data_IF_467670849237
#
_entry.id   IF_467670849237
#
_cell.length_a   1.000
_cell.length_b   1.000
_cell.length_c   1.000
_cell.angle_alpha   90.00
_cell.angle_beta   90.00
_cell.angle_gamma   90.00
#
_symmetry.space_group_name_H-M   'P 1'
#
loop_
_entity.id
_entity.type
_entity.pdbx_description
1 polymer ?
#
# COMPACT_ATOMS: atom_id res chain seq x y z
N UNK A 1 -13.87 8.16 -20.32
CA UNK A 1 -12.65 8.28 -18.92
C UNK A 1 -11.38 7.69 -19.20
N UNK A 2 -10.51 8.88 -18.33
CA UNK A 2 -9.41 9.04 -18.78
C UNK A 2 -8.41 7.58 -18.33
N UNK A 3 -7.35 7.40 -19.54
CA UNK A 3 -6.29 6.48 -18.96
C UNK A 3 -5.69 7.23 -18.46
N UNK A 4 -5.27 5.81 -17.40
CA UNK A 4 -4.31 5.88 -15.75
C UNK A 4 -2.81 5.67 -16.84
N UNK A 5 -2.26 5.89 -17.72
CA UNK A 5 -0.95 5.92 -18.19
C UNK A 5 -0.82 7.53 -18.09
N UNK A 6 -0.14 8.13 -17.03
CA UNK A 6 0.00 9.60 -17.10
C UNK A 6 1.63 9.67 -18.07
N UNK A 7 1.79 9.83 -19.05
CA UNK A 7 2.73 9.58 -19.96
C UNK A 7 3.67 10.52 -19.32
N UNK A 8 3.44 11.18 -17.68
CA UNK A 8 5.06 11.96 -17.52
C UNK A 8 4.94 11.29 -15.72
N UNK A 9 6.59 10.97 -15.73
CA UNK A 9 6.41 11.10 -14.11
C UNK A 9 6.18 12.12 -13.27
N UNK A 10 5.40 11.62 -12.21
CA UNK A 10 5.29 12.28 -10.90
C UNK A 10 6.39 13.66 -11.01
N UNK A 11 5.88 15.00 -11.03
CA UNK A 11 7.41 15.90 -10.92
C UNK A 11 7.64 16.00 -9.27
N UNK A 12 7.06 15.10 -8.44
CA UNK A 12 7.32 14.96 -6.89
C UNK A 12 7.50 13.56 -6.70
N UNK A 13 8.73 13.26 -5.96
CA UNK A 13 8.49 11.80 -5.57
C UNK A 13 7.76 11.05 -4.78
N UNK A 14 7.24 10.09 -5.54
CA UNK A 14 6.17 9.13 -4.83
C UNK A 14 6.63 8.59 -3.70
N UNK A 15 5.07 8.54 -2.79
CA UNK A 15 5.97 8.11 -1.42
C UNK A 15 6.31 6.74 -1.16
N UNK A 16 7.22 6.39 -0.62
CA UNK A 16 7.70 4.53 -0.08
C UNK A 16 6.28 3.92 0.23
N UNK A 17 5.81 2.98 0.07
CA UNK A 17 4.61 2.52 0.87
C UNK A 17 5.11 2.14 2.26
N UNK A 18 6.23 1.74 2.69
CA UNK A 18 6.79 1.47 4.09
C UNK A 18 6.76 2.92 5.00
N UNK A 19 6.26 4.25 4.52
CA UNK A 19 6.13 5.35 4.81
C UNK A 19 4.70 5.28 5.27
N UNK A 20 3.89 5.09 4.70
CA UNK A 20 2.61 4.55 4.84
C UNK A 20 2.46 3.79 6.13
N UNK A 21 2.88 2.47 5.89
CA UNK A 21 2.86 1.54 6.43
C UNK A 21 3.19 2.07 8.33
N UNK A 22 3.83 2.81 8.42
CA UNK A 22 5.07 3.44 9.51
C UNK A 22 3.73 4.85 10.29
N UNK A 23 3.26 5.68 8.81
CA UNK A 23 2.49 7.42 9.78
C UNK A 23 1.27 7.00 10.00
N UNK A 24 0.73 5.71 8.99
CA UNK A 24 -0.60 6.01 9.45
C UNK A 24 -1.37 4.55 9.14
N UNK A 25 -0.79 3.37 8.69
CA UNK A 25 -1.37 1.66 9.09
C UNK A 25 -1.36 1.75 10.26
N UNK A 26 0.02 0.98 11.21
CA UNK A 26 0.13 0.82 12.27
C UNK A 26 -0.20 1.74 13.55
N UNK A 27 0.11 3.21 13.55
CA UNK A 27 -1.26 3.84 14.35
C UNK A 27 -2.26 3.68 13.95
N UNK A 28 -3.13 3.54 13.15
CA UNK A 28 -4.19 3.37 13.29
C UNK A 28 -5.02 2.16 13.73
N UNK A 29 -4.24 0.96 13.30
CA UNK A 29 -4.29 0.02 14.16
C UNK A 29 -3.47 -0.65 15.64
N UNK A 30 -3.25 0.56 16.20
CA UNK A 30 -2.41 0.20 17.61
C UNK A 30 -1.48 -0.39 17.27
N UNK A 31 -1.08 -1.05 16.65
CA UNK A 31 -0.14 -2.16 16.83
C UNK A 31 1.55 -1.50 16.53
N UNK A 32 2.54 -2.14 17.54
CA UNK A 32 3.58 -2.49 17.33
C UNK A 32 4.32 -2.90 16.34
N UNK A 33 5.56 -2.54 15.66
CA UNK A 33 6.32 -3.21 14.74
C UNK A 33 6.35 -4.78 15.02
N UNK A 34 6.60 -5.29 16.40
CA UNK A 34 6.40 -6.87 16.49
C UNK A 34 5.68 -7.69 16.39
N UNK A 35 3.84 -6.71 16.76
CA UNK A 35 2.22 -7.64 16.76
C UNK A 35 2.48 -7.79 14.98
N UNK A 36 2.66 -6.56 14.14
CA UNK A 36 2.61 -6.47 12.99
C UNK A 36 3.15 -7.31 12.29
N UNK A 37 4.64 -7.51 12.75
CA UNK A 37 5.39 -8.59 11.72
C UNK A 37 5.08 -9.97 12.46
N UNK A 38 4.42 -10.25 13.31
CA UNK A 38 3.85 -11.63 13.57
C UNK A 38 2.52 -11.45 12.80
N UNK A 39 1.22 -11.07 12.86
CA UNK A 39 0.39 -10.67 11.96
C UNK A 39 0.44 -11.06 10.38
N UNK A 40 1.24 -10.33 10.35
CA UNK A 40 1.62 -10.84 8.52
C UNK A 40 2.43 -12.00 8.45
N UNK A 41 2.91 -12.71 9.50
CA UNK A 41 3.90 -13.80 9.13
C UNK A 41 5.15 -13.19 8.96
N UNK A 42 5.66 -12.50 9.08
CA UNK A 42 7.14 -12.29 8.63
C UNK A 42 8.10 -11.78 9.47
N UNK A 43 9.42 -11.81 9.73
CA UNK A 43 10.05 -11.20 10.70
C UNK A 43 10.35 -10.02 10.86
N UNK A 44 10.21 -9.63 11.79
CA UNK A 44 10.40 -7.83 12.66
C UNK A 44 11.57 -7.00 11.52
N UNK A 45 12.97 -8.13 11.46
CA UNK A 45 13.90 -7.20 10.86
C UNK A 45 13.18 -6.55 9.27
N UNK A 46 12.73 -7.47 8.49
CA UNK A 46 11.63 -7.74 7.41
C UNK A 46 11.03 -6.28 7.34
N UNK A 47 10.13 -6.66 7.69
CA UNK A 47 9.17 -5.32 8.36
C UNK A 47 9.91 -4.23 8.55
N UNK A 48 10.76 -4.07 9.56
CA UNK A 48 11.22 -2.96 9.76
C UNK A 48 12.28 -2.15 8.93
N UNK A 49 12.68 -3.17 7.66
CA UNK A 49 13.41 -2.66 6.63
C UNK A 49 12.58 -1.68 5.77
N UNK A 50 11.25 -2.65 5.40
CA UNK A 50 10.00 -2.04 4.51
C UNK A 50 9.65 -0.67 4.99
N UNK A 51 9.40 -0.75 6.72
CA UNK A 51 8.97 0.35 6.95
C UNK A 51 9.81 1.96 7.21
N UNK A 52 11.21 1.70 7.17
CA UNK A 52 12.12 2.29 6.73
C UNK A 52 12.58 2.89 5.55
N UNK A 53 11.90 2.56 4.71
CA UNK A 53 11.95 2.38 3.40
C UNK A 53 13.50 1.36 2.64
N UNK A 54 13.98 1.00 3.13
CA UNK A 54 15.45 0.42 2.59
C UNK A 54 15.06 -1.09 2.08
N UNK A 55 13.52 -1.41 2.26
CA UNK A 55 13.00 -2.71 1.26
C UNK A 55 12.23 -2.53 0.47
N UNK A 56 11.78 -2.88 -0.82
CA UNK A 56 10.76 -2.97 -1.78
C UNK A 56 9.76 -3.87 -0.88
N UNK A 57 8.59 -3.01 -0.83
CA UNK A 57 7.10 -4.31 -1.34
C UNK A 57 7.16 -5.13 -2.25
N UNK A 58 7.51 -6.54 -1.97
CA UNK A 58 7.68 -7.74 -3.02
C UNK A 58 6.14 -8.02 -3.00
N UNK A 59 5.71 -8.84 -4.34
CA UNK A 59 4.87 -8.79 -4.36
C UNK A 59 3.78 -10.20 -3.62
N UNK A 60 4.39 -10.59 -3.04
CA UNK A 60 4.39 -11.49 -1.63
C UNK A 60 3.92 -11.11 -0.28
N UNK A 61 5.16 -10.07 0.05
CA UNK A 61 4.60 -8.99 0.74
C UNK A 61 3.61 -8.02 0.34
N UNK A 62 3.16 -7.87 -0.79
CA UNK A 62 1.63 -6.45 -1.23
C UNK A 62 0.78 -7.97 -0.69
N UNK A 63 0.48 -9.28 -0.97
CA UNK A 63 -0.25 -10.04 -0.72
C UNK A 63 -1.03 -10.16 0.20
N UNK A 64 0.10 -10.08 1.45
CA UNK A 64 0.05 -9.84 2.79
C UNK A 64 -0.46 -8.67 3.16
N UNK A 65 -0.13 -7.58 2.92
CA UNK A 65 -0.60 -6.29 3.15
C UNK A 65 -1.64 -6.12 2.66
N UNK A 66 -2.35 -6.41 1.52
CA UNK A 66 -3.70 -6.48 1.29
C UNK A 66 -4.51 -7.07 1.99
N UNK A 67 -4.56 -8.87 2.43
CA UNK A 67 -4.91 -9.61 3.02
C UNK A 67 -5.20 -8.47 4.61
N UNK A 68 -3.88 -7.46 4.84
CA UNK A 68 -3.71 -7.32 6.53
C UNK A 68 -4.77 -5.76 6.71
N UNK A 69 -4.81 -5.02 5.28
CA UNK A 69 -5.36 -3.93 5.45
C UNK A 69 -6.77 -3.94 4.53
N UNK A 70 -6.85 -4.90 4.00
CA UNK A 70 -8.50 -5.09 3.47
C UNK A 70 -8.25 -4.19 2.26
N UNK A 71 -7.33 -3.64 1.63
CA UNK A 71 -7.79 -2.75 0.48
C UNK A 71 -6.60 -3.76 -1.04
N UNK A 72 -6.33 -5.11 -0.89
CA UNK A 72 -5.75 -5.93 -2.14
C UNK A 72 -4.50 -5.52 -1.96
N UNK A 73 -3.94 -6.40 -2.72
CA UNK A 73 -2.11 -6.50 -2.98
C UNK A 73 -1.57 -5.53 -4.11
N UNK A 74 -2.85 -5.35 -4.99
CA UNK A 74 -2.28 -4.18 -6.30
C UNK A 74 -2.40 -2.60 -5.68
N UNK A 75 -2.71 -2.49 -4.52
CA UNK A 75 -2.63 -1.17 -4.29
C UNK A 75 -1.56 -0.93 -3.63
N UNK A 76 -0.91 -1.38 -2.88
CA UNK A 76 0.57 -1.67 -2.26
C UNK A 76 1.61 -1.77 -3.44
N UNK A 77 1.28 -2.58 -4.18
CA UNK A 77 2.11 -2.85 -5.75
C UNK A 77 2.33 -1.46 -6.08
N UNK A 78 1.34 -0.94 -6.73
CA UNK A 78 1.24 0.32 -7.69
C UNK A 78 2.13 1.40 -7.08
N UNK A 79 1.84 1.82 -5.53
CA UNK A 79 2.70 2.76 -4.99
C UNK A 79 4.18 2.03 -4.83
N UNK A 80 4.52 0.83 -4.59
CA UNK A 80 6.10 0.16 -4.78
C UNK A 80 6.26 0.23 -6.28
N UNK A 81 5.48 0.34 -7.59
CA UNK A 81 5.77 0.45 -8.93
C UNK A 81 6.08 2.05 -9.22
N UNK A 82 5.28 2.89 -8.52
CA UNK A 82 5.65 4.10 -8.76
C UNK A 82 6.68 4.97 -8.17
N UNK A 83 7.34 4.76 -6.66
CA UNK A 83 8.49 5.12 -6.51
C UNK A 83 9.62 4.34 -6.80
N UNK A 84 9.72 3.19 -7.32
CA UNK A 84 10.34 2.65 -7.95
C UNK A 84 11.01 2.92 -9.57
N UNK A 85 9.67 3.06 -10.30
CA UNK A 85 10.28 3.74 -11.69
C UNK A 85 10.69 5.38 -11.44
N UNK A 86 10.40 6.17 -10.58
CA UNK A 86 10.57 7.23 -10.48
C UNK A 86 11.93 7.79 -10.04
N UNK A 87 12.11 6.46 -9.31
CA UNK A 87 13.52 6.27 -8.94
C UNK A 87 15.02 5.93 -10.12
N UNK A 88 14.16 4.61 -11.01
CA UNK A 88 14.84 4.06 -11.71
C UNK A 88 14.84 4.94 -13.28
N UNK A 89 14.09 6.00 -13.38
CA UNK A 89 14.46 6.72 -14.77
C UNK A 89 15.08 8.10 -14.37
N UNK A 90 15.19 8.52 -13.46
CA UNK A 90 16.24 9.30 -13.10
C UNK A 90 17.38 9.03 -12.89
N UNK A 91 17.70 7.17 -12.18
CA UNK A 91 18.84 7.01 -12.13
C UNK A 91 19.54 7.03 -13.43
N UNK A 92 18.41 6.37 -14.88
CA UNK A 92 19.13 5.88 -16.19
C UNK A 92 18.58 6.88 -17.04
N UNK A 93 18.70 8.25 -16.98
CA UNK A 93 18.13 9.86 -17.22
C UNK A 93 18.87 9.79 -18.70
N UNK A 94 20.55 9.41 -18.82
CA UNK A 94 20.98 9.85 -19.84
C UNK A 94 21.64 8.83 -20.87
N UNK A 95 20.98 7.00 -20.00
CA UNK A 95 21.13 6.14 -20.81
C UNK A 95 20.02 5.60 -21.26
N UNK A 96 18.61 5.93 -21.29
CA UNK A 96 17.19 5.58 -21.89
C UNK A 96 17.34 6.48 -22.95
N UNK A 97 18.02 7.67 -23.32
CA UNK A 97 18.07 8.54 -24.27
C UNK A 97 18.82 7.53 -25.42
N UNK A 98 19.82 6.79 -25.09
CA UNK A 98 20.89 6.09 -26.50
C UNK A 98 19.70 4.51 -26.46
N UNK A 99 19.11 4.36 -26.29
CA UNK A 99 18.28 3.30 -26.30
C UNK A 99 16.96 3.28 -27.51
N UNK A 100 17.31 3.02 -28.76
CA UNK A 100 16.57 3.00 -29.76
C UNK A 100 15.02 1.96 -29.61
N UNK A 101 14.19 3.28 -29.92
CA UNK A 101 12.30 2.56 -29.82
C UNK A 101 11.99 1.73 -30.75
N UNK A 102 11.78 0.88 -31.01
CA UNK A 102 11.35 -0.48 -31.81
C UNK A 102 10.07 -0.16 -31.61
N UNK A 103 9.09 0.47 -32.91
CA UNK A 103 7.71 0.43 -33.66
C UNK A 103 7.18 -0.72 -34.05
N UNK A 104 6.41 -1.21 -33.01
CA UNK A 104 5.98 -2.57 -33.56
C UNK A 104 5.47 -3.77 -32.24
N UNK A 105 5.96 -3.40 -31.24
CA UNK A 105 5.18 -3.52 -29.88
C UNK A 105 4.53 -2.74 -29.83
N UNK A 106 3.32 -2.61 -29.98
CA UNK A 106 1.82 -2.27 -29.43
C UNK A 106 1.64 -3.47 -28.34
N UNK A 107 1.47 -2.21 -27.09
CA UNK A 107 0.79 -3.10 -25.77
C UNK A 107 -0.09 -4.06 -26.43
N UNK A 108 0.10 -5.08 -26.20
CA UNK A 108 -1.45 -6.42 -27.17
C UNK A 108 -2.75 -6.32 -25.79
N UNK A 109 -1.98 -5.77 -24.52
CA UNK A 109 -3.40 -4.98 -23.72
C UNK A 109 -3.97 -4.12 -23.87
N UNK A 110 -5.06 -3.86 -24.43
CA UNK A 110 -5.67 -2.71 -23.99
C UNK A 110 -5.95 -2.44 -22.66
N UNK A 111 -6.37 -1.54 -22.06
CA UNK A 111 -6.54 -1.11 -20.42
C UNK A 111 -6.87 -2.26 -19.65
N UNK A 112 -5.81 -3.10 -18.83
CA UNK A 112 -6.04 -4.06 -18.18
C UNK A 112 -7.26 -4.14 -16.98
N UNK A 113 -8.44 -4.62 -17.60
CA UNK A 113 -9.59 -4.70 -16.79
C UNK A 113 -9.25 -5.49 -15.90
N UNK A 114 -8.32 -4.71 -14.74
CA UNK A 114 -8.63 -5.08 -13.03
C UNK A 114 -9.50 -4.73 -12.56
N UNK A 115 -10.67 -4.66 -12.52
CA UNK A 115 -11.77 -3.42 -11.92
C UNK A 115 -12.12 -4.02 -10.50
N UNK A 116 -12.80 -3.09 -9.92
CA UNK A 116 -12.59 -3.30 -8.66
C UNK A 116 -12.79 -4.84 -7.87
N UNK A 117 -11.96 -5.55 -7.36
CA UNK A 117 -12.15 -6.74 -6.47
C UNK A 117 -12.73 -6.51 -6.44
N UNK A 118 -14.44 -7.41 -6.75
CA UNK A 118 -15.51 -7.06 -5.57
C UNK A 118 -15.09 -8.31 -4.58
N UNK A 119 -14.89 -7.61 -3.39
CA UNK A 119 -15.12 -8.76 -2.45
C UNK A 119 -16.26 -9.37 -2.53
N UNK A 120 -16.87 -10.78 -2.46
CA UNK A 120 -17.88 -11.39 -2.17
C UNK A 120 -17.89 -10.64 -0.83
N UNK A 121 -19.09 -9.40 -0.88
CA UNK A 121 -19.77 -9.59 0.38
C UNK A 121 -20.35 -10.80 1.10
N UNK A 122 -19.54 -10.69 2.30
CA UNK A 122 -19.48 -11.52 3.86
C UNK A 122 -20.80 -10.72 4.46
N UNK A 123 -21.61 -11.42 4.38
CA UNK A 123 -23.41 -11.12 4.66
C UNK A 123 -22.82 -10.28 6.32
N UNK A 124 -24.38 -9.47 6.57
CA UNK A 124 -24.16 -8.35 7.55
C UNK A 124 -24.90 -9.47 8.67
N UNK A 125 -24.06 -9.65 9.71
CA UNK A 125 -24.25 -10.67 10.72
C UNK A 125 -25.37 -8.90 11.65
N UNK A 126 -26.10 -8.84 12.46
CA UNK A 126 -26.24 -7.97 13.22
C UNK A 126 -25.09 -7.63 14.16
N UNK A 127 -25.07 -6.06 13.59
CA UNK A 127 -24.20 -5.29 14.65
C UNK A 127 -24.38 -5.21 16.01
N UNK A 128 -23.70 -6.01 16.73
CA UNK A 128 -23.82 -5.74 18.35
C UNK A 128 -22.50 -4.90 18.67
N UNK A 129 -23.18 -3.98 18.74
CA UNK A 129 -22.50 -2.55 19.33
C UNK A 129 -21.80 -2.80 20.37
N UNK A 130 -20.63 -2.91 20.73
CA UNK A 130 -19.69 -2.82 21.98
C UNK A 130 -20.30 -1.95 22.88
N UNK A 131 -20.33 -2.29 24.60
CA UNK A 131 -20.81 -1.04 25.07
C UNK A 131 -20.30 -0.29 25.65
N UNK A 132 -20.52 1.21 25.36
CA UNK A 132 -19.78 2.18 26.13
C UNK A 132 -20.43 2.34 27.52
N UNK A 133 -18.88 1.65 28.41
CA UNK A 133 -18.97 1.86 29.82
C UNK A 133 -19.08 3.35 30.07
N UNK A 134 -20.32 3.46 30.83
CA UNK A 134 -20.29 4.81 31.49
C UNK A 134 -19.58 4.64 32.37
N UNK A 135 -18.26 5.45 32.54
CA UNK A 135 -17.47 6.29 33.36
C UNK A 135 -18.61 7.28 34.44
N UNK A 136 -18.99 6.89 35.13
CA UNK A 136 -19.97 7.45 36.50
C UNK A 136 -18.74 8.47 37.08
N UNK A 137 -18.72 9.62 36.98
CA UNK A 137 -18.06 10.54 37.64
C UNK A 137 -19.44 10.77 38.70
N UNK A 138 -18.96 10.47 39.89
CA UNK A 138 -19.49 10.83 41.12
C UNK A 138 -18.48 12.19 41.76
N UNK A 139 -19.24 13.68 41.43
CA UNK A 139 -18.87 14.67 42.40
C UNK A 139 -19.58 15.16 43.10
N UNK A 140 -19.42 15.15 45.03
CA UNK A 140 -20.06 15.92 45.64
C UNK A 140 -19.40 17.86 45.33
N UNK A 141 -20.31 18.26 45.82
CA UNK A 141 -20.14 20.03 45.71
C UNK A 141 -21.37 20.48 46.81
N UNK A 142 -21.35 20.73 48.00
CA UNK A 142 -21.95 22.16 48.47
C UNK A 142 -23.38 22.34 48.20
#
# INVERSE_FOLDING_TARGET
>A
MSGYFAKQPPKMEPVHPGAILRGDVLPALNLTVAEAARQLGVSRQMLHSILAGRSAVSPEMAVRLGRFCGNGAGFWLRMQTAHDLWHAERKLRDEIQKIPEHQGVSNPAGPLLFGPSASPARERGPSVAPPVMLARIKHRGT
#
